data_IF_537926626052
#
_entry.id   IF_537926626052
#
_cell.length_a   1.000
_cell.length_b   1.000
_cell.length_c   1.000
_cell.angle_alpha   90.00
_cell.angle_beta   90.00
_cell.angle_gamma   90.00
#
_symmetry.space_group_name_H-M   'P 1'
#
loop_
_entity.id
_entity.type
_entity.pdbx_description
1 polymer ?
#
# COMPACT_ATOMS: atom_id res chain seq x y z
N UNK A 1 -4.16 -6.64 55.05
CA UNK A 1 -4.80 -7.22 53.56
C UNK A 1 -3.89 -6.08 52.62
N UNK A 2 -2.75 -6.62 51.85
CA UNK A 2 -2.38 -6.31 51.08
C UNK A 2 -2.88 -5.62 49.75
N UNK A 3 -3.14 -4.36 49.14
CA UNK A 3 -3.35 -4.56 47.93
C UNK A 3 -2.49 -4.32 46.96
N UNK A 4 -2.62 -5.27 45.40
CA UNK A 4 -1.99 -5.40 44.75
C UNK A 4 -1.68 -4.19 43.62
N UNK A 5 -0.79 -3.29 43.53
CA UNK A 5 -0.67 -2.56 42.33
C UNK A 5 -0.06 -2.72 41.27
N UNK A 6 -1.28 -3.05 40.45
CA UNK A 6 -0.50 -3.32 39.21
C UNK A 6 -0.02 -2.23 38.09
N UNK A 7 1.08 -2.45 37.66
CA UNK A 7 2.17 -1.99 37.00
C UNK A 7 1.98 -1.64 35.56
N UNK A 8 1.29 -1.77 34.62
CA UNK A 8 1.51 -1.88 33.15
C UNK A 8 2.97 -1.27 32.57
N UNK A 9 4.15 -1.10 32.38
CA UNK A 9 5.29 -1.08 32.03
C UNK A 9 5.07 -0.22 30.38
N UNK A 10 5.81 0.58 29.85
CA UNK A 10 6.01 1.33 28.52
C UNK A 10 6.98 0.57 27.50
N UNK A 11 6.87 -0.54 27.96
CA UNK A 11 7.93 -1.57 27.24
C UNK A 11 6.64 -2.40 25.85
N UNK A 12 5.14 -1.85 26.14
CA UNK A 12 4.41 -3.21 25.41
C UNK A 12 4.12 -2.46 24.25
N UNK A 13 4.56 -0.86 23.83
CA UNK A 13 3.82 -0.13 22.84
C UNK A 13 4.40 -0.35 21.35
N UNK A 14 5.63 -1.13 21.50
CA UNK A 14 6.06 -1.84 20.52
C UNK A 14 6.47 -3.64 19.92
N UNK A 15 5.68 -4.23 20.63
CA UNK A 15 5.44 -5.55 20.03
C UNK A 15 4.12 -5.73 19.33
N UNK A 16 4.66 -6.61 18.30
CA UNK A 16 3.41 -7.50 17.09
C UNK A 16 2.51 -7.26 18.35
N UNK A 17 0.97 -7.13 18.19
CA UNK A 17 -0.12 -6.80 19.41
C UNK A 17 -0.83 -7.91 19.12
N UNK A 18 -1.18 -8.92 20.01
CA UNK A 18 -2.07 -9.83 20.51
C UNK A 18 -3.73 -9.81 19.30
N UNK A 19 -4.12 -10.43 19.27
CA UNK A 19 -5.50 -9.71 18.54
C UNK A 19 -6.13 -9.94 19.41
N UNK A 20 -7.24 -8.54 19.41
CA UNK A 20 -8.69 -8.25 19.99
C UNK A 20 -7.89 -6.75 20.23
N UNK A 21 -9.41 -5.81 19.87
CA UNK A 21 -10.64 -6.22 19.72
C UNK A 21 -11.11 -5.64 18.00
N UNK A 22 -12.06 -6.29 17.66
CA UNK A 22 -12.23 -6.02 16.32
C UNK A 22 -11.08 -6.65 15.64
N UNK A 23 -11.68 -7.87 14.49
CA UNK A 23 -10.24 -8.55 13.28
C UNK A 23 -9.26 -7.34 12.87
N UNK A 24 -10.52 -6.56 12.32
CA UNK A 24 -9.53 -4.86 11.73
C UNK A 24 -8.65 -3.90 12.41
N UNK A 25 -8.85 -3.72 13.81
CA UNK A 25 -8.13 -3.15 14.52
C UNK A 25 -6.94 -3.83 14.68
N UNK A 26 -6.67 -5.32 14.82
CA UNK A 26 -5.55 -5.88 14.87
C UNK A 26 -4.75 -6.22 13.25
N UNK A 27 -5.56 -6.00 12.50
CA UNK A 27 -5.04 -5.84 11.12
C UNK A 27 -3.96 -4.70 10.87
N UNK A 28 -5.00 -3.38 10.98
CA UNK A 28 -4.19 -2.15 11.08
C UNK A 28 -2.73 -1.99 11.94
N UNK A 29 -3.01 -2.72 12.89
CA UNK A 29 -1.55 -2.50 14.00
C UNK A 29 -0.73 -3.64 13.50
N UNK A 30 -0.75 -4.74 12.53
CA UNK A 30 0.36 -5.52 11.95
C UNK A 30 0.64 -4.57 10.57
N UNK A 31 -0.03 -4.10 10.11
CA UNK A 31 0.66 -3.34 9.09
C UNK A 31 1.00 -2.10 9.02
N UNK A 32 0.57 -1.49 9.80
CA UNK A 32 1.84 0.00 10.25
C UNK A 32 3.01 -0.45 11.35
N UNK A 33 2.62 -1.90 12.38
CA UNK A 33 4.18 -2.12 12.40
C UNK A 33 5.08 -2.73 11.85
N UNK A 34 4.65 -3.81 10.58
CA UNK A 34 5.55 -4.24 9.67
C UNK A 34 5.89 -2.77 8.55
N UNK A 35 5.02 -1.65 8.10
CA UNK A 35 5.88 -0.71 7.80
C UNK A 35 6.91 0.17 8.65
N UNK A 36 6.71 0.15 9.92
CA UNK A 36 7.41 0.76 10.41
C UNK A 36 8.94 -0.22 10.65
N UNK A 37 8.75 -1.45 11.00
CA UNK A 37 9.86 -2.31 10.75
C UNK A 37 10.25 -2.95 10.09
N UNK A 38 9.87 -2.35 8.71
CA UNK A 38 10.46 -2.74 7.13
C UNK A 38 11.72 -3.28 7.28
N UNK A 39 12.89 -1.80 7.43
CA UNK A 39 14.15 -2.17 7.25
C UNK A 39 14.52 -3.37 8.12
N UNK A 40 14.20 -3.66 9.16
CA UNK A 40 14.69 -4.41 10.60
C UNK A 40 14.16 -6.05 9.80
N UNK A 41 13.34 -6.05 9.04
CA UNK A 41 12.55 -7.53 8.59
C UNK A 41 13.47 -7.33 7.78
N UNK A 42 14.16 -6.50 6.72
CA UNK A 42 14.82 -6.73 5.36
C UNK A 42 16.21 -7.56 5.89
N UNK A 43 16.67 -6.76 6.60
CA UNK A 43 18.45 -6.91 7.51
C UNK A 43 18.01 -8.69 7.99
N UNK A 44 16.85 -8.56 8.82
CA UNK A 44 17.06 -10.13 9.23
C UNK A 44 16.71 -11.21 7.45
N UNK A 45 15.95 -10.70 6.99
CA UNK A 45 15.87 -12.04 5.76
C UNK A 45 17.34 -11.80 5.05
N UNK A 46 17.64 -10.88 5.08
CA UNK A 46 19.05 -10.91 4.23
C UNK A 46 20.17 -11.59 4.70
N UNK A 47 20.30 -11.55 6.76
CA UNK A 47 21.05 -12.66 7.42
C UNK A 47 20.39 -13.98 7.27
N UNK A 48 19.46 -14.33 6.90
CA UNK A 48 18.93 -15.65 6.83
C UNK A 48 19.38 -16.32 5.69
N UNK A 49 19.45 -15.70 4.55
CA UNK A 49 20.11 -15.72 3.18
C UNK A 49 21.40 -16.17 3.19
N UNK A 50 22.45 -15.47 4.37
CA UNK A 50 24.04 -15.60 4.53
C UNK A 50 24.09 -16.58 5.65
N UNK A 51 23.60 -16.64 5.87
CA UNK A 51 23.76 -17.46 7.37
C UNK A 51 22.80 -18.88 7.68
N UNK A 52 21.67 -19.24 6.51
CA UNK A 52 21.04 -20.00 6.67
C UNK A 52 21.97 -21.47 6.36
N UNK A 53 21.87 -22.42 6.64
CA UNK A 53 21.95 -24.38 6.55
C UNK A 53 21.23 -25.14 5.63
N UNK A 54 20.01 -24.53 5.59
CA UNK A 54 19.32 -25.35 4.62
C UNK A 54 18.87 -24.28 3.39
N UNK A 55 19.32 -24.85 2.16
CA UNK A 55 18.68 -24.39 0.61
C UNK A 55 17.02 -23.85 0.86
N UNK A 56 16.42 -24.40 1.61
CA UNK A 56 15.16 -24.02 1.71
C UNK A 56 14.57 -23.12 2.18
N UNK A 57 15.37 -22.30 3.92
CA UNK A 57 15.05 -21.47 4.04
C UNK A 57 16.22 -20.38 3.40
N UNK A 58 17.23 -20.59 2.78
CA UNK A 58 17.72 -19.07 2.43
C UNK A 58 17.02 -18.77 1.17
N UNK A 59 16.33 -20.33 0.27
CA UNK A 59 15.32 -20.11 -0.65
C UNK A 59 13.77 -18.95 -0.78
N UNK A 60 13.21 -19.34 0.43
CA UNK A 60 12.88 -19.01 1.43
C UNK A 60 12.52 -17.41 1.28
N UNK A 61 13.77 -17.05 2.53
CA UNK A 61 14.57 -15.42 3.06
C UNK A 61 14.41 -14.66 1.04
N UNK A 62 15.03 -15.42 -0.02
CA UNK A 62 15.30 -14.49 -1.05
C UNK A 62 14.20 -14.45 -1.45
N UNK A 63 13.16 -15.35 -1.54
CA UNK A 63 11.67 -15.00 -2.17
C UNK A 63 10.83 -13.92 -1.26
N UNK A 64 11.16 -14.14 -0.32
CA UNK A 64 10.38 -13.53 0.87
C UNK A 64 11.24 -11.81 0.43
N UNK A 65 12.26 -11.66 -0.13
CA UNK A 65 12.68 -10.16 -0.35
C UNK A 65 12.67 -9.71 -1.26
N UNK A 66 12.86 -10.38 -2.24
CA UNK A 66 12.14 -10.31 -3.69
C UNK A 66 10.91 -9.44 -4.16
N UNK A 67 9.77 -10.00 -2.99
CA UNK A 67 8.25 -9.99 -3.28
C UNK A 67 8.06 -8.85 -2.41
N UNK A 68 8.42 -8.93 -1.25
CA UNK A 68 8.80 -7.11 -0.10
C UNK A 68 9.06 -6.67 -1.04
N UNK A 69 10.17 -6.27 -2.02
CA UNK A 69 11.02 -4.70 -2.73
C UNK A 69 10.28 -4.83 -4.13
N UNK A 70 9.46 -4.86 -3.99
CA UNK A 70 8.31 -4.46 -5.09
C UNK A 70 7.39 -3.43 -5.11
N UNK A 71 7.41 -2.71 -5.83
CA UNK A 71 6.65 -1.24 -6.08
C UNK A 71 5.13 -1.82 -5.52
N UNK A 72 4.36 -2.90 -5.77
CA UNK A 72 3.05 -3.19 -5.82
C UNK A 72 2.80 -3.76 -4.31
N UNK A 73 3.43 -4.35 -3.74
CA UNK A 73 4.27 -4.82 -2.24
C UNK A 73 3.81 -3.51 -1.30
N UNK A 74 4.73 -2.44 -1.51
CA UNK A 74 5.12 -0.92 -0.59
C UNK A 74 3.56 -0.37 -1.16
N UNK A 75 3.16 -0.19 -2.51
CA UNK A 75 1.46 0.58 -2.92
C UNK A 75 0.56 -0.17 -1.82
N UNK A 76 0.43 -2.00 -1.97
CA UNK A 76 -0.50 -2.59 -1.04
C UNK A 76 -0.59 -1.81 0.43
N UNK A 77 0.93 -2.44 0.98
CA UNK A 77 0.93 -2.23 2.63
C UNK A 77 0.11 -0.99 2.96
N UNK A 78 0.85 0.80 2.42
CA UNK A 78 0.37 1.64 2.48
C UNK A 78 -1.41 2.20 2.03
N UNK A 79 -1.58 1.27 1.26
CA UNK A 79 -2.87 0.76 0.42
C UNK A 79 -3.95 0.84 1.69
N UNK A 80 -3.69 -0.45 2.43
CA UNK A 80 -4.09 -1.21 3.35
C UNK A 80 -4.03 -0.24 5.24
N UNK A 81 -2.85 0.64 5.03
CA UNK A 81 -2.60 0.90 5.92
C UNK A 81 -3.64 2.13 6.30
N UNK A 82 -4.14 3.10 4.82
CA UNK A 82 -5.05 3.88 4.87
C UNK A 82 -6.56 3.14 5.51
N UNK A 83 -6.60 2.64 4.63
CA UNK A 83 -7.85 2.00 4.61
C UNK A 83 -8.45 1.08 5.91
N UNK A 84 -7.96 0.50 6.46
CA UNK A 84 -7.82 -0.16 7.79
C UNK A 84 -7.55 0.94 8.70
N UNK A 85 -6.94 2.06 8.66
CA UNK A 85 -6.40 3.04 9.80
C UNK A 85 -8.17 3.86 9.91
N UNK A 86 -9.17 4.60 8.34
CA UNK A 86 -10.14 5.19 8.49
C UNK A 86 -11.33 4.24 9.58
N UNK A 87 -11.66 2.76 9.10
CA UNK A 87 -12.11 1.49 9.05
C UNK A 87 -11.93 1.52 10.65
N UNK A 88 -10.97 1.44 11.12
CA UNK A 88 -10.59 1.11 12.79
C UNK A 88 -11.39 2.56 13.53
N UNK A 89 -10.69 3.61 12.63
CA UNK A 89 -11.23 4.67 13.83
C UNK A 89 -12.93 4.78 13.56
N UNK A 90 -13.81 4.41 12.67
CA UNK A 90 -14.80 4.01 12.59
C UNK A 90 -15.51 3.36 13.78
N UNK A 91 -14.77 2.09 13.80
CA UNK A 91 -15.42 1.22 14.40
C UNK A 91 -14.63 1.65 15.96
N UNK A 92 -13.70 1.91 16.65
CA UNK A 92 -13.66 2.12 17.66
C UNK A 92 -14.44 3.19 18.51
N UNK A 93 -15.33 4.44 17.52
CA UNK A 93 -15.84 5.47 17.77
C UNK A 93 -17.29 4.42 18.15
N UNK A 94 -17.44 3.53 16.94
CA UNK A 94 -19.30 2.65 17.31
C UNK A 94 -19.13 2.11 17.99
N UNK A 95 -17.87 1.51 19.04
CA UNK A 95 -18.13 0.73 19.49
C UNK A 95 -18.01 1.36 21.60
N UNK A 96 -18.48 2.77 21.28
CA UNK A 96 -18.16 3.62 22.95
C UNK A 96 -19.88 3.76 23.02
N UNK A 97 -20.21 3.17 24.06
CA UNK A 97 -21.61 3.25 25.25
C UNK A 97 -22.35 4.10 24.68
N UNK A 98 -22.08 5.13 24.46
CA UNK A 98 -22.57 6.48 24.26
C UNK A 98 -22.81 6.95 23.10
N UNK A 99 -23.46 6.30 22.03
CA UNK A 99 -23.95 6.34 20.47
C UNK A 99 -24.84 6.67 20.19
N UNK A 100 -25.76 7.92 20.19
CA UNK A 100 -27.06 7.67 19.19
C UNK A 100 -27.09 7.70 17.97
N UNK A 101 -28.43 7.33 17.17
CA UNK A 101 -28.09 7.30 15.93
C UNK A 101 -27.81 8.42 14.73
N UNK A 102 -27.74 9.43 15.12
CA UNK A 102 -27.68 10.59 14.76
C UNK A 102 -26.23 11.04 14.37
N UNK A 103 -25.43 10.79 15.62
CA UNK A 103 -24.20 10.01 15.85
C UNK A 103 -23.39 9.63 15.17
N UNK A 104 -23.77 8.01 14.94
CA UNK A 104 -23.55 7.09 14.25
C UNK A 104 -23.43 7.32 12.51
N UNK A 105 -24.72 8.34 12.39
CA UNK A 105 -24.92 8.62 11.01
C UNK A 105 -23.49 9.89 10.46
N UNK A 106 -23.48 10.11 11.78
CA UNK A 106 -22.47 11.21 10.79
C UNK A 106 -21.12 10.99 11.19
N UNK A 107 -20.67 9.21 11.81
CA UNK A 107 -19.33 8.79 11.71
C UNK A 107 -19.28 7.99 10.55
N UNK A 108 -20.19 7.46 10.20
CA UNK A 108 -20.15 6.85 8.85
C UNK A 108 -20.24 8.39 7.60
N UNK A 109 -20.65 9.16 7.87
CA UNK A 109 -20.78 9.86 6.65
C UNK A 109 -19.41 10.34 6.61
N UNK A 110 -18.57 10.86 7.76
CA UNK A 110 -16.68 10.80 7.97
C UNK A 110 -16.00 10.07 7.44
N UNK A 111 -16.15 8.37 7.66
CA UNK A 111 -15.42 7.21 7.05
C UNK A 111 -15.79 7.78 5.51
N UNK A 112 -17.39 7.56 5.48
CA UNK A 112 -17.33 7.15 3.78
C UNK A 112 -16.14 8.57 2.93
N UNK A 113 -16.39 9.98 3.41
CA UNK A 113 -15.70 10.79 3.17
C UNK A 113 -14.32 10.74 3.30
N UNK A 114 -13.65 10.39 4.15
CA UNK A 114 -12.26 10.21 4.59
C UNK A 114 -12.15 8.98 3.25
N UNK A 115 -12.33 8.13 3.06
CA UNK A 115 -12.57 6.65 1.70
C UNK A 115 -12.25 7.47 0.28
N UNK A 116 -13.46 8.37 -0.02
CA UNK A 116 -13.64 8.74 -1.26
C UNK A 116 -12.40 10.08 -1.54
N UNK A 117 -11.94 10.77 -0.45
CA UNK A 117 -10.74 11.95 -0.65
C UNK A 117 -9.91 11.18 -1.03
N UNK A 118 -9.26 9.62 -0.36
CA UNK A 118 -8.23 8.77 -1.02
C UNK A 118 -8.39 8.52 -2.73
N UNK A 119 -9.37 9.07 -3.21
CA UNK A 119 -9.88 8.36 -4.74
C UNK A 119 -9.05 10.01 -5.44
N UNK A 120 -9.49 11.24 -4.84
CA UNK A 120 -9.46 12.11 -5.46
C UNK A 120 -7.76 12.40 -5.42
N UNK A 121 -7.91 13.83 -7.22
CA UNK A 121 -6.35 13.50 -7.26
C UNK A 121 -5.18 14.15 -6.19
N UNK A 122 -6.09 15.85 -5.33
CA UNK A 122 -5.16 15.81 -4.59
C UNK A 122 -4.63 14.95 -3.41
N UNK A 123 -5.49 14.21 -2.77
CA UNK A 123 -4.97 13.22 -1.70
C UNK A 123 -4.42 11.94 -2.33
N UNK A 124 -4.82 12.05 -3.09
CA UNK A 124 -4.09 10.28 -4.59
C UNK A 124 -2.61 11.06 -4.70
N UNK A 125 -2.61 11.95 -5.37
CA UNK A 125 -1.50 12.47 -5.37
C UNK A 125 -0.30 12.19 -4.33
N UNK A 126 -0.33 12.86 -2.60
CA UNK A 126 0.03 13.32 -1.53
C UNK A 126 0.13 11.62 -1.56
N UNK A 127 -0.54 10.89 -1.53
CA UNK A 127 -0.79 9.25 -1.12
C UNK A 127 0.90 8.64 -1.65
N UNK A 128 0.23 8.47 -3.34
CA UNK A 128 1.40 8.39 -4.17
C UNK A 128 2.98 8.73 -3.63
N UNK A 129 2.96 10.42 -3.56
CA UNK A 129 4.35 10.82 -2.64
C UNK A 129 4.97 9.94 -1.91
N UNK A 130 3.44 9.65 -0.69
CA UNK A 130 4.06 8.93 0.45
C UNK A 130 4.83 7.59 0.19
N UNK A 131 4.29 6.58 -0.36
CA UNK A 131 4.56 5.60 -1.34
C UNK A 131 6.29 5.70 -1.51
N UNK A 132 6.38 6.36 -2.60
CA UNK A 132 7.50 6.80 -3.41
C UNK A 132 8.51 7.09 -2.60
N UNK A 133 8.29 8.10 -1.41
CA UNK A 133 9.08 8.53 -0.07
C UNK A 133 9.89 6.77 0.45
N UNK A 134 8.43 6.28 0.50
CA UNK A 134 8.80 4.76 1.30
C UNK A 134 9.90 3.89 0.64
N UNK A 135 9.56 3.89 -0.93
CA UNK A 135 10.19 2.84 -2.13
C UNK A 135 11.72 3.47 -2.03
N UNK A 136 11.89 4.36 -2.26
CA UNK A 136 13.26 5.10 -2.06
C UNK A 136 13.81 5.16 -0.72
N UNK A 137 13.49 5.03 0.60
CA UNK A 137 13.92 4.85 1.18
C UNK A 137 14.80 3.55 1.48
N UNK A 138 13.79 2.41 0.79
CA UNK A 138 14.26 0.87 0.72
C UNK A 138 14.69 0.42 -0.37
N UNK A 139 15.32 1.73 -1.56
CA UNK A 139 16.13 1.00 -2.75
C UNK A 139 14.94 0.48 -3.37
N UNK A 140 13.64 0.44 -3.47
CA UNK A 140 12.77 -0.26 -3.92
C UNK A 140 12.37 0.51 -5.69
N UNK A 141 12.23 0.34 -6.73
CA UNK A 141 12.02 0.91 -8.03
C UNK A 141 10.94 1.37 -8.08
N UNK A 142 10.71 2.80 -8.23
CA UNK A 142 9.51 3.41 -8.42
C UNK A 142 8.88 3.27 -9.91
N UNK A 143 8.31 2.67 -10.62
CA UNK A 143 7.73 2.88 -11.66
C UNK A 143 7.28 3.69 -12.57
N UNK A 144 7.66 4.22 -13.35
CA UNK A 144 7.39 5.57 -14.28
C UNK A 144 6.10 5.27 -14.84
N UNK A 145 4.72 6.10 -13.94
CA UNK A 145 3.57 6.12 -14.36
C UNK A 145 3.25 6.13 -15.84
N UNK A 146 3.86 7.24 -16.02
CA UNK A 146 3.73 7.96 -17.48
C UNK A 146 4.04 7.24 -18.80
N UNK A 147 4.97 6.01 -18.25
CA UNK A 147 5.57 5.19 -19.25
C UNK A 147 4.16 4.27 -19.92
N UNK A 148 4.35 3.87 -21.47
CA UNK A 148 3.30 3.19 -21.65
C UNK A 148 2.76 2.37 -21.61
N UNK A 149 4.11 1.30 -21.29
CA UNK A 149 3.92 -0.04 -20.77
C UNK A 149 3.16 -0.21 -19.54
N UNK A 150 3.20 0.33 -18.41
CA UNK A 150 2.84 0.45 -17.21
C UNK A 150 1.50 1.23 -17.49
N UNK A 151 0.90 1.95 -18.46
CA UNK A 151 -0.43 2.38 -19.17
C UNK A 151 -1.18 1.03 -19.37
N UNK A 152 -0.28 0.10 -20.06
CA UNK A 152 -1.65 -1.07 -20.50
C UNK A 152 -1.16 -1.72 -19.52
N UNK A 153 -0.44 -2.02 -18.47
CA UNK A 153 0.08 -3.37 -17.67
C UNK A 153 -1.88 -2.93 -16.76
N UNK A 154 -1.86 -1.54 -16.07
CA UNK A 154 -3.32 -1.22 -15.81
C UNK A 154 -4.56 -1.55 -16.03
N UNK A 155 -4.49 -2.11 -17.79
CA UNK A 155 -5.58 -2.22 -18.14
C UNK A 155 -6.20 -3.83 -18.08
N UNK A 156 -4.74 -4.43 -18.08
CA UNK A 156 -4.81 -6.10 -17.64
C UNK A 156 -5.60 -6.24 -16.18
N UNK A 157 -5.27 -5.00 -15.28
CA UNK A 157 -6.19 -5.62 -13.90
C UNK A 157 -7.76 -5.31 -13.87
N UNK A 158 -8.44 -4.83 -15.43
CA UNK A 158 -9.67 -5.01 -15.45
C UNK A 158 -10.52 -6.02 -16.88
N UNK A 159 -9.85 -7.11 -16.89
CA UNK A 159 -10.63 -7.83 -17.99
C UNK A 159 -11.89 -7.52 -18.31
N UNK A 160 -12.56 -7.63 -17.53
CA UNK A 160 -14.27 -6.95 -17.79
C UNK A 160 -14.38 -5.83 -18.61
N UNK A 161 -13.59 -4.85 -18.80
CA UNK A 161 -13.25 -3.71 -18.94
C UNK A 161 -12.68 -3.87 -20.76
N UNK A 162 -11.53 -4.21 -20.37
CA UNK A 162 -10.88 -4.87 -21.68
C UNK A 162 -10.82 -6.12 -22.35
N UNK A 163 -11.09 -6.66 -22.77
CA UNK A 163 -11.02 -7.96 -23.74
C UNK A 163 -9.64 -7.96 -24.69
N UNK A 164 -9.37 -8.89 -25.03
CA UNK A 164 -8.07 -9.01 -26.06
C UNK A 164 -8.42 -8.10 -27.17
N UNK A 165 -9.28 -7.68 -27.56
CA UNK A 165 -9.18 -7.13 -29.07
C UNK A 165 -8.87 -5.19 -28.53
N UNK A 166 -9.82 -4.80 -27.25
CA UNK A 166 -9.82 -3.50 -26.77
C UNK A 166 -8.01 -3.52 -26.27
N UNK A 167 -7.21 -4.57 -25.60
CA UNK A 167 -6.33 -4.21 -25.31
C UNK A 167 -5.36 -3.71 -26.65
N UNK A 168 -5.61 -4.45 -27.51
CA UNK A 168 -4.78 -4.27 -29.12
C UNK A 168 -4.96 -3.16 -29.05
N UNK A 169 -6.56 -3.00 -29.65
CA UNK A 169 -6.72 -1.33 -29.72
C UNK A 169 -6.56 -0.48 -28.56
N UNK A 170 -6.36 -0.68 -27.40
CA UNK A 170 -5.77 0.49 -26.55
C UNK A 170 -4.28 0.70 -26.93
N UNK A 171 -3.43 -0.60 -27.03
CA UNK A 171 -1.92 -0.06 -27.45
C UNK A 171 -1.65 0.58 -28.43
N UNK A 172 -2.58 0.16 -29.53
CA UNK A 172 -2.33 1.31 -31.23
C UNK A 172 -2.98 2.51 -30.94
N UNK A 173 -3.33 3.09 -29.92
CA UNK A 173 -4.19 4.41 -29.42
C UNK A 173 -3.21 5.11 -28.79
N UNK A 174 -2.72 4.50 -27.96
CA UNK A 174 -1.63 5.17 -27.01
C UNK A 174 -0.53 5.14 -27.92
N UNK A 175 0.01 4.30 -28.49
CA UNK A 175 1.09 4.60 -29.56
C UNK A 175 0.59 5.95 -30.85
N UNK A 176 -0.51 5.96 -31.41
CA UNK A 176 -0.73 7.03 -31.98
C UNK A 176 -0.63 8.58 -31.02
N UNK A 177 -1.70 8.52 -29.98
CA UNK A 177 -1.48 9.91 -29.18
C UNK A 177 -0.13 10.04 -28.53
N UNK A 178 1.01 9.00 -28.29
CA UNK A 178 1.96 9.38 -28.15
C UNK A 178 2.88 10.31 -28.97
N UNK A 179 2.68 9.90 -30.27
CA UNK A 179 3.28 10.08 -31.64
C UNK A 179 2.89 11.78 -31.71
N UNK A 180 1.91 11.73 -31.76
CA UNK A 180 0.75 12.95 -32.23
C UNK A 180 1.20 14.27 -30.89
N UNK A 181 1.41 13.75 -29.28
CA UNK A 181 1.54 14.41 -28.45
C UNK A 181 3.13 15.03 -28.70
N UNK A 182 3.65 13.94 -28.95
CA UNK A 182 5.41 14.53 -29.50
C UNK A 182 5.83 15.19 -30.30
N UNK A 183 4.71 14.97 -31.69
CA UNK A 183 5.29 16.14 -32.63
C UNK A 183 4.78 17.38 -32.37
N UNK A 184 4.32 17.21 -31.54
CA UNK A 184 3.14 18.83 -31.21
C UNK A 184 3.91 19.87 -29.77
N UNK A 185 4.37 18.81 -29.00
CA UNK A 185 5.29 19.59 -28.07
C UNK A 185 6.64 18.17 -27.58
N UNK A 186 7.41 19.37 -28.22
CA UNK A 186 8.93 18.71 -27.72
C UNK A 186 8.90 18.20 -25.68
N UNK A 187 7.98 18.45 -24.99
CA UNK A 187 8.47 18.62 -23.48
C UNK A 187 8.14 16.98 -23.58
N UNK A 188 7.63 16.15 -24.09
CA UNK A 188 7.25 14.93 -23.93
C UNK A 188 8.29 13.76 -24.96
N UNK A 189 8.94 14.44 -25.44
CA UNK A 189 10.16 13.63 -26.87
C UNK A 189 10.65 12.52 -25.52
N UNK A 190 10.18 12.48 -24.51
CA UNK A 190 10.56 11.06 -23.72
C UNK A 190 9.93 10.15 -23.77
N UNK A 191 9.08 10.14 -24.07
CA UNK A 191 8.24 9.27 -24.77
C UNK A 191 8.33 8.51 -25.61
N UNK A 192 9.23 7.20 -25.37
CA UNK A 192 9.47 6.61 -26.54
C UNK A 192 8.96 5.32 -26.90
N UNK A 193 8.16 4.92 -27.54
CA UNK A 193 8.25 3.30 -27.70
C UNK A 193 9.18 2.52 -28.17
N UNK A 194 9.34 1.58 -26.78
CA UNK A 194 10.58 0.38 -27.67
C UNK A 194 9.61 -0.41 -28.89
N UNK A 195 10.15 -0.03 -29.73
CA UNK A 195 10.28 -0.99 -30.97
C UNK A 195 11.15 -2.23 -31.06
#
# INVERSE_FOLDING_TARGET
>A
MGELKTGRGLHQEVGISRACNTRWGSHFKSFNCFILKFGTIMDILDNIVETAHSMDERSGATGYIRIAQTYEIAFMLHSMKEVLGITNDLSTCLQKKEQDIANVMLLVKVAKRRLQELRENERWDLFVVEVSVFCIKYNIVVPDFDEPYNIMRMAELYPDDFDELSMCALENQLANYIIDVCDIDKRFSRFTWAL
#
